data_IF_046656399046
#
_entry.id   IF_046656399046
#
_cell.length_a   1.000
_cell.length_b   1.000
_cell.length_c   1.000
_cell.angle_alpha   90.00
_cell.angle_beta   90.00
_cell.angle_gamma   90.00
#
_symmetry.space_group_name_H-M   'P 1'
#
loop_
_entity.id
_entity.type
_entity.pdbx_description
1 polymer ?
#
# COMPACT_ATOMS: atom_id res chain seq x y z
N UNK A 1 0.35 -30.31 16.31
CA UNK A 1 0.62 -29.37 17.51
C UNK A 1 -0.11 -28.45 16.55
N UNK A 2 -1.14 -27.62 17.47
CA UNK A 2 -1.68 -26.59 17.27
C UNK A 2 -1.25 -25.39 17.12
N UNK A 3 -1.43 -24.67 15.73
CA UNK A 3 0.01 -23.15 16.30
C UNK A 3 -1.35 -21.87 17.02
N UNK A 4 -1.38 -21.92 17.69
CA UNK A 4 -1.77 -20.47 18.76
C UNK A 4 -2.70 -19.86 17.28
N UNK A 5 -4.23 -19.84 18.03
CA UNK A 5 -4.81 -17.99 16.76
C UNK A 5 -4.07 -16.64 17.54
N UNK A 6 -2.98 -16.62 16.02
CA UNK A 6 -2.30 -15.19 16.11
C UNK A 6 -3.81 -14.15 16.19
N UNK A 7 -3.09 -13.44 17.11
CA UNK A 7 -3.90 -12.40 18.12
C UNK A 7 -4.67 -11.38 16.85
N UNK A 8 -5.66 -11.07 16.93
CA UNK A 8 -6.24 -10.13 15.99
C UNK A 8 -5.21 -9.19 15.31
N UNK A 9 -5.16 -8.71 14.01
CA UNK A 9 -4.64 -7.52 13.47
C UNK A 9 -5.43 -6.78 14.16
N UNK A 10 -4.87 -5.59 14.64
CA UNK A 10 -5.86 -4.54 14.94
C UNK A 10 -6.08 -3.79 13.77
N UNK A 11 -7.58 -3.80 13.89
CA UNK A 11 -8.06 -2.58 12.61
C UNK A 11 -7.42 -1.73 12.46
N UNK A 12 -7.24 -0.89 10.99
CA UNK A 12 -6.85 -0.11 10.91
C UNK A 12 -7.17 0.84 11.49
N UNK A 13 -8.17 1.51 11.98
CA UNK A 13 -9.34 2.72 13.10
C UNK A 13 -8.34 2.58 14.56
N UNK A 14 -8.11 1.61 14.82
CA UNK A 14 -6.96 1.37 16.30
C UNK A 14 -6.13 1.65 16.02
N UNK A 15 -5.01 1.78 15.21
CA UNK A 15 -3.70 2.43 15.07
C UNK A 15 -3.83 3.99 15.05
N UNK A 16 -3.36 4.63 16.24
CA UNK A 16 -2.51 5.81 16.14
C UNK A 16 -1.04 6.40 15.69
N UNK A 17 -1.48 8.13 14.61
CA UNK A 17 -0.47 8.50 14.50
C UNK A 17 0.48 9.02 15.56
N UNK A 18 2.04 9.39 15.32
CA UNK A 18 2.35 8.76 13.85
C UNK A 18 2.51 7.37 13.13
N UNK A 19 2.31 6.78 12.17
CA UNK A 19 2.66 5.54 12.19
C UNK A 19 3.30 5.35 10.50
N UNK A 20 3.87 4.15 10.40
CA UNK A 20 4.75 3.93 9.36
C UNK A 20 3.92 3.08 8.36
N UNK A 21 3.97 3.42 7.29
CA UNK A 21 3.11 2.19 5.85
C UNK A 21 2.86 0.91 6.16
N UNK A 22 4.27 0.27 6.47
CA UNK A 22 4.20 -1.19 7.41
C UNK A 22 3.63 -1.89 7.71
N UNK A 23 3.36 -1.25 9.51
CA UNK A 23 2.47 -1.39 10.23
C UNK A 23 1.07 -1.20 9.92
N UNK A 24 0.74 -0.30 9.14
CA UNK A 24 -0.62 0.34 8.61
C UNK A 24 -1.53 -0.27 7.79
N UNK A 25 -0.37 -0.64 6.76
CA UNK A 25 -0.97 -1.60 5.74
C UNK A 25 -1.19 -3.33 6.41
N UNK A 26 -0.40 -3.26 7.49
CA UNK A 26 -0.90 -4.78 7.76
C UNK A 26 -2.07 -5.14 8.03
N UNK A 27 -2.42 -4.22 9.48
CA UNK A 27 -3.83 -3.32 10.47
C UNK A 27 -4.95 -3.02 9.06
N UNK A 28 -4.45 -2.86 8.08
CA UNK A 28 -5.54 -2.14 6.86
C UNK A 28 -6.09 -3.27 5.98
N UNK A 29 -5.07 -3.90 5.61
CA UNK A 29 -5.32 -5.12 4.34
C UNK A 29 -5.78 -6.58 5.10
N UNK A 30 -5.32 -6.89 6.42
CA UNK A 30 -5.10 -8.20 7.12
C UNK A 30 -4.30 -8.87 6.39
N UNK A 31 -3.32 -8.31 5.65
CA UNK A 31 -1.76 -9.04 5.20
C UNK A 31 -0.86 -8.78 6.35
N UNK A 32 -0.78 -10.12 6.88
CA UNK A 32 0.63 -10.65 7.89
C UNK A 32 2.35 -10.64 7.15
N UNK A 33 2.32 -9.62 6.64
CA UNK A 33 3.94 -9.48 6.16
C UNK A 33 4.87 -8.87 6.77
N UNK A 34 5.96 -8.83 7.43
CA UNK A 34 7.12 -8.00 7.79
C UNK A 34 8.11 -7.96 6.89
N UNK A 35 8.91 -6.93 7.79
CA UNK A 35 10.54 -6.56 6.87
C UNK A 35 10.37 -4.81 6.23
N UNK A 36 10.88 -4.56 5.55
CA UNK A 36 10.85 -3.38 4.47
C UNK A 36 10.05 -3.34 3.72
N UNK A 37 9.07 -2.24 3.51
CA UNK A 37 7.89 -2.10 2.26
C UNK A 37 8.13 -2.87 1.08
N UNK A 38 9.52 -2.60 0.30
CA UNK A 38 10.13 -3.26 -0.68
C UNK A 38 9.86 -4.84 -0.78
N UNK A 39 10.22 -5.50 0.44
CA UNK A 39 10.57 -6.84 0.55
C UNK A 39 9.18 -7.50 0.45
N UNK A 40 8.19 -7.00 0.68
CA UNK A 40 6.40 -7.38 0.71
C UNK A 40 6.16 -8.25 -0.26
N UNK A 41 7.03 -7.74 -1.97
CA UNK A 41 6.19 -8.78 -2.95
C UNK A 41 7.49 -10.11 -3.27
N UNK A 42 8.38 -9.82 -2.52
CA UNK A 42 8.87 -11.43 -2.34
C UNK A 42 8.57 -12.36 -1.40
N UNK A 43 8.02 -11.40 -0.05
CA UNK A 43 7.87 -12.55 0.81
C UNK A 43 6.29 -12.66 0.93
N UNK A 44 5.51 -12.03 -0.19
CA UNK A 44 3.93 -12.62 -0.25
C UNK A 44 4.04 -13.78 -1.20
N UNK A 45 5.40 -14.25 -1.89
CA UNK A 45 5.24 -15.31 -2.61
C UNK A 45 4.89 -16.73 -1.62
N UNK A 46 4.10 -17.92 -2.82
CA UNK A 46 3.86 -19.06 -1.93
C UNK A 46 2.72 -18.60 -0.57
N UNK A 47 2.18 -17.44 -0.74
CA UNK A 47 1.70 -17.29 0.79
C UNK A 47 0.46 -16.14 0.74
N UNK A 48 0.47 -15.33 -0.20
CA UNK A 48 -0.20 -14.13 -1.12
C UNK A 48 -0.29 -14.26 -2.05
N UNK A 49 -1.85 -14.13 -2.99
CA UNK A 49 -1.70 -14.20 -4.48
C UNK A 49 -1.35 -12.95 -4.68
N UNK A 50 -0.39 -12.60 -5.98
CA UNK A 50 0.18 -11.87 -6.12
C UNK A 50 -0.11 -11.22 -7.58
N UNK A 51 -0.18 -9.83 -8.00
CA UNK A 51 -0.54 -9.88 -9.75
C UNK A 51 -0.55 -8.20 -9.87
N UNK A 52 -0.82 -7.54 -11.30
CA UNK A 52 -0.70 -6.11 -11.38
C UNK A 52 -1.95 -5.44 -11.31
N UNK A 53 -3.03 -6.62 -11.46
CA UNK A 53 -4.40 -5.64 -11.47
C UNK A 53 -4.59 -5.46 -10.30
N UNK A 54 -5.16 -4.15 -9.56
CA UNK A 54 -5.58 -4.03 -8.55
C UNK A 54 -7.29 -4.52 -8.18
N UNK A 55 -7.29 -4.92 -6.62
CA UNK A 55 -8.38 -4.95 -6.19
C UNK A 55 -8.84 -4.21 -5.10
N UNK A 56 -9.51 -3.38 -4.62
CA UNK A 56 -9.78 -3.28 -3.33
C UNK A 56 -9.50 -4.17 -2.34
N UNK A 57 -8.39 -3.45 -1.21
CA UNK A 57 -7.92 -4.53 0.00
C UNK A 57 -7.23 -5.02 -0.31
N UNK A 58 -6.14 -4.74 -1.65
CA UNK A 58 -4.77 -5.50 -2.29
C UNK A 58 -3.86 -4.07 -1.38
N UNK A 59 -2.41 -4.86 -1.33
CA UNK A 59 -1.39 -4.12 -0.88
C UNK A 59 -0.76 -3.73 -2.24
N UNK A 60 -0.99 -2.21 -2.54
CA UNK A 60 0.17 -1.49 -3.77
C UNK A 60 1.61 -1.80 -3.36
N UNK A 61 2.73 -2.47 -3.47
CA UNK A 61 4.06 -2.62 -3.40
C UNK A 61 4.71 -1.87 -4.25
N UNK A 62 5.16 -0.50 -3.22
CA UNK A 62 6.39 0.27 -4.23
C UNK A 62 7.60 -0.61 -4.04
N UNK A 63 8.58 -0.36 -5.01
CA UNK A 63 10.22 -1.07 -4.97
C UNK A 63 10.59 -0.11 -4.72
N UNK A 64 11.78 0.11 -4.10
CA UNK A 64 13.26 0.90 -3.82
C UNK A 64 13.16 1.26 -4.93
N UNK A 65 13.58 2.75 -4.51
CA UNK A 65 14.65 3.69 -5.67
C UNK A 65 15.49 4.68 -4.57
N UNK A 66 16.42 5.08 -5.19
CA UNK A 66 17.25 5.93 -4.78
C UNK A 66 16.34 7.60 -3.92
N UNK A 67 15.29 7.61 -4.29
CA UNK A 67 14.59 8.71 -3.42
C UNK A 67 13.52 8.18 -2.82
N UNK A 68 13.21 6.73 -2.21
CA UNK A 68 12.47 5.96 -1.37
C UNK A 68 13.19 4.34 -1.38
N UNK A 69 14.16 4.55 -0.39
CA UNK A 69 15.51 3.60 -0.16
C UNK A 69 14.36 1.99 0.67
N UNK A 70 13.30 2.52 1.63
CA UNK A 70 12.47 1.47 1.83
C UNK A 70 11.24 0.75 1.28
N UNK A 71 10.94 1.34 0.61
CA UNK A 71 10.19 1.04 -0.83
C UNK A 71 8.84 2.08 0.24
N UNK A 72 7.26 1.48 -0.47
CA UNK A 72 6.39 1.80 0.30
C UNK A 72 5.07 1.06 -0.30
N UNK A 73 3.67 0.84 1.44
CA UNK A 73 2.90 0.37 1.09
C UNK A 73 1.88 0.90 1.32
N UNK A 74 0.77 0.64 -0.08
CA UNK A 74 -0.44 1.67 0.12
C UNK A 74 -1.58 0.20 -0.25
N UNK A 75 -2.50 0.72 0.96
CA UNK A 75 -3.89 -0.50 0.56
C UNK A 75 -5.26 0.10 -0.39
N UNK A 76 -5.21 -0.77 -1.26
CA UNK A 76 -5.97 -0.07 -2.08
C UNK A 76 -7.79 0.21 -1.53
N UNK A 77 -8.33 1.25 -1.34
CA UNK A 77 -9.45 1.45 -0.77
C UNK A 77 -10.77 1.59 -1.72
N UNK A 78 -10.35 1.50 -3.23
CA UNK A 78 -11.54 1.98 -4.34
C UNK A 78 -10.42 1.89 -5.69
N UNK A 79 -10.92 0.84 -6.67
CA UNK A 79 -10.41 1.21 -8.03
C UNK A 79 -12.00 2.50 -8.92
N UNK A 80 -11.10 3.07 -9.52
CA UNK A 80 -11.64 4.44 -10.49
C UNK A 80 -11.89 4.21 -11.68
N UNK A 81 -10.93 3.74 -12.36
CA UNK A 81 -10.68 3.16 -13.72
C UNK A 81 -9.63 2.22 -13.66
N UNK A 82 -8.90 2.18 -15.17
CA UNK A 82 -8.16 1.14 -15.42
C UNK A 82 -6.61 1.77 -15.35
N UNK A 83 -6.51 2.82 -14.62
CA UNK A 83 -5.41 3.78 -14.52
C UNK A 83 -5.60 4.66 -12.70
N UNK A 84 -6.73 4.48 -12.49
CA UNK A 84 -6.43 5.21 -11.07
C UNK A 84 -7.07 4.68 -10.27
N UNK A 85 -6.83 4.51 -8.79
CA UNK A 85 -7.00 3.61 -8.28
C UNK A 85 -7.38 4.90 -6.44
N UNK A 86 -8.01 4.43 -5.61
CA UNK A 86 -7.79 5.17 -4.89
C UNK A 86 -7.00 4.36 -3.52
N UNK A 87 -6.18 5.11 -2.47
CA UNK A 87 -5.21 4.23 -1.62
C UNK A 87 -5.31 4.97 -0.10
N UNK A 88 -5.48 3.82 0.92
CA UNK A 88 -5.14 4.44 1.90
C UNK A 88 -3.50 3.93 2.84
N UNK A 89 -3.04 4.73 3.27
CA UNK A 89 -1.34 4.18 3.28
C UNK A 89 -1.11 5.49 4.55
N UNK A 90 0.24 5.53 5.46
CA UNK A 90 0.63 5.98 6.34
C UNK A 90 1.93 6.58 5.92
N UNK A 91 2.18 7.85 6.45
CA UNK A 91 4.04 7.82 6.53
C UNK A 91 4.41 8.40 4.86
N UNK A 92 3.29 8.90 3.82
CA UNK A 92 3.83 9.21 2.79
C UNK A 92 4.71 10.30 2.70
N UNK A 93 3.54 11.70 3.44
CA UNK A 93 4.43 12.65 3.30
C UNK A 93 5.55 13.34 3.85
N UNK A 94 6.62 13.91 3.97
CA UNK A 94 7.46 14.35 4.83
C UNK A 94 7.36 15.99 5.33
N UNK A 95 8.02 16.41 6.60
CA UNK A 95 8.08 17.05 7.27
C UNK A 95 6.99 17.45 8.36
N UNK A 96 6.00 18.14 8.55
CA UNK A 96 4.86 18.26 9.81
C UNK A 96 4.08 16.99 9.26
N UNK A 97 4.02 16.59 8.12
CA UNK A 97 3.38 15.52 7.46
C UNK A 97 3.77 13.98 8.11
N UNK A 98 4.93 13.71 8.03
CA UNK A 98 5.42 12.80 8.95
C UNK A 98 4.94 11.72 9.61
N UNK A 99 4.42 10.25 9.10
CA UNK A 99 3.68 9.58 10.05
C UNK A 99 2.33 9.55 10.40
N UNK A 100 1.92 10.58 9.36
CA UNK A 100 0.46 10.68 8.98
C UNK A 100 -0.07 9.53 8.27
N UNK A 101 -1.70 9.53 8.51
CA UNK A 101 -2.54 8.50 7.80
C UNK A 101 -3.03 9.35 7.08
N UNK A 102 -3.30 8.70 5.50
CA UNK A 102 -4.12 9.70 4.54
C UNK A 102 -4.92 8.78 4.15
N UNK A 103 -6.74 8.81 3.91
CA UNK A 103 -6.78 7.67 3.58
C UNK A 103 -7.47 8.34 1.64
N UNK A 104 -8.20 7.58 1.56
CA UNK A 104 -8.93 7.59 -0.19
C UNK A 104 -7.48 8.60 -1.27
N UNK A 105 -6.22 8.49 -1.16
CA UNK A 105 -5.55 9.44 -1.63
C UNK A 105 -5.38 8.87 -2.70
N UNK A 106 -5.58 9.77 -4.53
CA UNK A 106 -4.77 9.11 -5.54
C UNK A 106 -4.10 8.43 -6.30
N UNK A 107 -3.90 7.40 -6.95
CA UNK A 107 -2.74 6.89 -7.39
C UNK A 107 -3.16 6.80 -9.01
N UNK A 108 -1.96 7.35 -9.80
CA UNK A 108 -2.54 6.73 -11.42
C UNK A 108 -1.27 6.50 -11.78
N UNK A 109 -1.51 5.17 -12.66
CA UNK A 109 -0.82 4.17 -13.22
C UNK A 109 -0.18 5.12 -14.53
N UNK A 110 0.73 6.07 -14.83
CA UNK A 110 1.51 6.20 -15.97
C UNK A 110 2.74 5.43 -16.51
N UNK A 111 2.55 3.75 -16.25
CA UNK A 111 3.17 2.91 -17.36
C UNK A 111 2.78 3.20 -18.18
N UNK A 112 3.64 2.87 -19.65
CA UNK A 112 3.57 2.69 -20.55
C UNK A 112 2.34 1.62 -21.74
N UNK A 113 2.41 0.60 -20.56
CA UNK A 113 1.26 -0.93 -20.52
C UNK A 113 0.52 -0.68 -20.34
N UNK A 114 0.05 -0.06 -19.01
CA UNK A 114 -1.09 0.09 -18.35
C UNK A 114 -1.34 -1.08 -17.16
N UNK A 115 -0.11 -1.43 -16.85
CA UNK A 115 0.26 -2.75 -16.54
C UNK A 115 0.48 -2.19 -14.42
N UNK A 116 0.23 -1.06 -14.09
CA UNK A 116 0.90 -0.66 -12.95
C UNK A 116 2.42 -0.71 -12.41
N UNK A 117 2.85 -1.02 -13.72
CA UNK A 117 4.53 -0.92 -13.21
C UNK A 117 4.97 0.22 -12.70
N UNK A 118 4.28 1.85 -12.80
CA UNK A 118 5.01 2.69 -12.71
C UNK A 118 3.72 3.58 -12.37
N UNK A 119 4.03 4.16 -10.94
CA UNK A 119 2.50 4.99 -10.42
C UNK A 119 3.06 6.68 -10.12
N UNK A 120 2.19 7.16 -10.12
CA UNK A 120 2.10 8.83 -9.60
C UNK A 120 1.21 8.65 -8.42
N UNK A 121 1.81 9.33 -7.02
CA UNK A 121 0.89 8.86 -5.89
C UNK A 121 0.53 10.47 -6.03
N UNK A 122 -0.81 11.27 -5.30
CA UNK A 122 -1.18 12.53 -4.74
C UNK A 122 0.22 12.83 -3.56
N UNK A 123 0.13 13.88 -3.73
CA UNK A 123 0.99 14.35 -2.65
C UNK A 123 -0.17 15.52 -2.19
N UNK A 124 -0.39 15.63 -1.13
CA UNK A 124 -1.04 16.45 -0.51
C UNK A 124 -0.90 18.28 -0.13
N UNK A 125 0.25 18.15 0.20
CA UNK A 125 1.36 19.61 -0.15
C UNK A 125 1.17 20.51 -1.18
N UNK A 126 1.48 19.55 -2.04
CA UNK A 126 1.45 20.49 -3.71
C UNK A 126 -0.10 20.38 -4.20
N UNK A 127 -1.16 19.88 -3.38
CA UNK A 127 -2.36 19.68 -3.58
C UNK A 127 -2.62 19.36 -5.42
N UNK A 128 -2.10 17.88 -5.78
CA UNK A 128 -1.58 17.40 -7.01
C UNK A 128 -0.90 16.37 -7.22
N UNK A 129 -1.28 15.09 -8.05
CA UNK A 129 0.17 13.83 -8.58
C UNK A 129 1.84 14.68 -8.14
N UNK A 130 2.35 13.66 -7.39
CA UNK A 130 3.41 14.23 -7.23
C UNK A 130 4.23 14.02 -8.54
N UNK A 131 5.60 14.73 -8.35
CA UNK A 131 6.33 14.84 -10.10
C UNK A 131 6.83 13.66 -10.23
N UNK A 132 7.33 13.08 -9.10
CA UNK A 132 8.19 11.53 -9.07
C UNK A 132 7.04 10.45 -9.65
N UNK A 133 7.86 9.97 -10.25
CA UNK A 133 7.05 8.23 -11.13
C UNK A 133 7.76 7.79 -10.18
N UNK A 134 7.23 6.73 -9.39
CA UNK A 134 7.17 5.29 -8.45
C UNK A 134 7.62 4.03 -9.12
N UNK A 135 8.47 3.00 -9.60
CA UNK A 135 7.97 1.82 -9.63
C UNK A 135 7.71 0.95 -8.66
N UNK A 136 6.51 0.00 -9.33
CA UNK A 136 5.65 -1.07 -7.94
C UNK A 136 6.17 -2.19 -8.74
N UNK A 137 6.57 -3.11 -7.76
CA UNK A 137 6.59 -4.43 -8.19
C UNK A 137 4.74 -5.10 -8.63
N UNK A 138 3.93 -4.50 -7.99
CA UNK A 138 2.41 -4.91 -8.06
C UNK A 138 1.53 -4.60 -7.03
N UNK A 139 0.59 -5.61 -6.83
CA UNK A 139 -0.39 -5.82 -5.69
C UNK A 139 -0.23 -7.05 -5.23
N UNK A 140 0.02 -7.35 -3.35
CA UNK A 140 -0.58 -8.53 -3.15
C UNK A 140 -1.62 -8.84 -2.45
N UNK A 141 -2.48 -9.50 -2.43
CA UNK A 141 -4.17 -9.63 -2.18
C UNK A 141 -4.46 -10.41 -0.88
N UNK A 142 -5.15 -9.95 -0.43
CA UNK A 142 -5.10 -10.42 0.99
C UNK A 142 -6.07 -11.77 0.40
N UNK A 143 -6.09 -12.68 1.88
CA UNK A 143 -6.20 -14.35 1.51
C UNK A 143 -8.01 -14.21 2.13
N UNK A 144 -8.55 -13.07 3.40
CA UNK A 144 -9.98 -13.14 3.36
C UNK A 144 -10.69 -11.75 2.96
N UNK A 145 -12.01 -11.74 2.82
CA UNK A 145 -12.77 -10.64 1.87
C UNK A 145 -12.54 -9.41 3.11
N UNK A 146 -11.87 -8.23 2.20
CA UNK A 146 -11.67 -6.86 2.82
C UNK A 146 -13.32 -6.38 3.07
N UNK A 147 -13.30 -5.56 4.33
CA UNK A 147 -14.27 -4.82 4.47
C UNK A 147 -14.08 -4.00 4.50
N UNK A 148 -14.83 -2.94 3.21
CA UNK A 148 -14.83 -1.78 2.94
C UNK A 148 -15.67 -0.94 4.39
N UNK A 149 -14.84 -0.44 4.77
CA UNK A 149 -15.36 -0.04 5.99
C UNK A 149 -15.01 1.54 5.84
#
# INVERSE_FOLDING_TARGET
GGAAPRGPVLGAEALREPVTCVPYARARSGVDLRGDAWQWWDAAAGTYERGAAPRPGSVLVLARSGRMRDGHLAVVSRVVSSREIRVDHANWASGSLKGRIMRDQPVLDVSPRNDWSVVKVWYPPSGAYGVTAYPAAGFVHPRSQWAAR
#
